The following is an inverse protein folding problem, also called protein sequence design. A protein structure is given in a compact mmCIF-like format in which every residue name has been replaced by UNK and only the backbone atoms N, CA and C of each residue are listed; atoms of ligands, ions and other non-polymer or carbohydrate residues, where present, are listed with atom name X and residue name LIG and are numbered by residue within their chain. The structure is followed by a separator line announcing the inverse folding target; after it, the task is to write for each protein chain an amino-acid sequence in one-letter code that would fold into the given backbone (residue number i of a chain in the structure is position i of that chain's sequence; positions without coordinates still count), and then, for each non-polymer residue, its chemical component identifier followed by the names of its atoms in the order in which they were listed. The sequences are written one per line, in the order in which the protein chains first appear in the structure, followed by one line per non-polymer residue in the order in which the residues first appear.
data_IF_295539262625
#
_entry.id   IF_295539262625
#
_cell.length_a   1.000
_cell.length_b   1.000
_cell.length_c   1.000
_cell.angle_alpha   90.00
_cell.angle_beta   90.00
_cell.angle_gamma   90.00
#
_symmetry.space_group_name_H-M   'P 1'
#
loop_
_entity.id
_entity.type
_entity.pdbx_description
1 polymer ?
#
# COMPACT_ATOMS: atom_id res chain seq x y z
N UNK A 1 0.99 10.21 -27.86
CA UNK A 1 -0.07 10.22 -26.52
C UNK A 1 0.38 9.73 -25.37
N UNK A 2 1.80 9.16 -25.23
CA UNK A 2 2.54 8.18 -24.01
C UNK A 2 3.27 9.25 -23.39
N UNK A 3 3.57 10.09 -23.73
CA UNK A 3 4.75 11.18 -23.04
C UNK A 3 4.07 12.32 -22.61
N UNK A 4 2.78 12.92 -22.04
CA UNK A 4 2.05 14.34 -21.90
C UNK A 4 1.65 13.69 -20.66
N UNK A 5 1.44 12.42 -19.90
CA UNK A 5 0.94 11.86 -19.12
C UNK A 5 1.76 12.14 -17.66
N UNK A 6 2.77 11.13 -18.13
CA UNK A 6 4.55 10.78 -16.90
C UNK A 6 4.87 12.55 -16.32
N UNK A 7 4.77 12.81 -17.46
CA UNK A 7 5.38 14.72 -17.29
C UNK A 7 4.32 15.41 -16.42
N UNK A 8 3.04 15.66 -16.46
CA UNK A 8 2.11 16.01 -15.35
C UNK A 8 2.03 15.15 -14.41
N UNK A 9 2.63 15.87 -13.11
CA UNK A 9 2.75 16.03 -11.60
C UNK A 9 1.08 16.62 -10.82
N UNK A 10 0.61 17.04 -11.34
CA UNK A 10 -0.47 17.57 -11.14
C UNK A 10 -2.27 16.82 -11.84
N UNK A 11 -2.90 16.38 -10.99
CA UNK A 11 -3.55 15.45 -11.17
C UNK A 11 -5.15 15.85 -9.99
N UNK A 12 -6.18 16.57 -11.27
CA UNK A 12 -7.26 17.08 -10.65
C UNK A 12 -8.16 15.98 -10.73
N UNK A 13 -8.89 15.29 -9.84
CA UNK A 13 -9.74 14.62 -10.01
C UNK A 13 -11.64 15.20 -9.59
N UNK A 14 -12.46 15.80 -10.41
CA UNK A 14 -13.53 16.50 -9.95
C UNK A 14 -14.85 15.60 -9.86
N UNK A 15 -15.10 15.91 -9.00
CA UNK A 15 -16.41 14.81 -8.36
C UNK A 15 -17.56 15.17 -7.23
N UNK A 16 -18.28 15.28 -7.15
CA UNK A 16 -19.67 15.98 -6.33
C UNK A 16 -19.58 15.35 -5.31
N UNK A 17 -19.46 14.41 -5.28
CA UNK A 17 -19.47 12.89 -4.10
C UNK A 17 -19.15 13.52 -2.69
N UNK A 18 -18.55 14.60 -2.32
CA UNK A 18 -17.79 15.05 -1.69
C UNK A 18 -18.09 16.31 -0.95
N UNK A 19 -18.03 16.01 0.29
CA UNK A 19 -18.71 18.24 0.92
C UNK A 19 -17.09 18.63 1.20
N UNK A 20 -16.18 17.93 1.11
CA UNK A 20 -14.59 18.09 1.52
C UNK A 20 -13.74 17.91 0.19
N UNK A 21 -12.61 18.30 -0.11
CA UNK A 21 -11.61 18.58 -0.94
C UNK A 21 -10.42 18.00 -0.37
N UNK A 22 -10.09 16.91 -0.87
CA UNK A 22 -8.89 16.36 -0.56
C UNK A 22 -7.53 16.83 -1.77
N UNK A 23 -6.39 16.71 -1.05
CA UNK A 23 -5.18 17.65 -1.40
C UNK A 23 -3.93 16.54 -0.81
N UNK A 24 -3.75 15.89 -1.90
CA UNK A 24 -2.54 14.52 -1.74
C UNK A 24 -0.89 14.56 -2.08
N UNK A 25 -0.12 14.82 -1.72
CA UNK A 25 1.22 14.81 -2.33
C UNK A 25 1.74 13.77 -1.84
N UNK A 26 2.28 13.09 -2.97
CA UNK A 26 3.60 11.88 -3.34
C UNK A 26 4.61 11.80 -3.64
N UNK A 27 5.54 11.28 -2.51
CA UNK A 27 6.75 11.77 -2.59
C UNK A 27 7.14 10.22 -2.52
N UNK A 28 8.20 9.96 -4.07
CA UNK A 28 8.65 8.43 -4.44
C UNK A 28 10.20 8.57 -4.47
N UNK A 29 10.67 7.40 -3.89
CA UNK A 29 12.39 7.42 -3.97
C UNK A 29 12.62 5.85 -4.11
N UNK A 30 13.35 5.39 -4.25
CA UNK A 30 13.63 3.51 -3.75
C UNK A 30 14.05 3.28 -2.96
N UNK A 31 12.92 2.01 -2.90
CA UNK A 31 12.92 1.43 -1.73
C UNK A 31 14.08 0.82 -0.99
N UNK A 32 15.14 1.49 -0.38
CA UNK A 32 16.45 1.03 0.31
C UNK A 32 16.25 1.10 1.81
N UNK A 33 17.26 0.04 2.16
CA UNK A 33 17.29 -0.57 3.49
C UNK A 33 17.48 0.95 4.42
N UNK A 34 18.80 1.37 3.64
CA UNK A 34 19.66 2.70 4.85
C UNK A 34 18.45 4.11 4.79
N UNK A 35 17.42 3.87 3.91
CA UNK A 35 16.81 5.14 3.73
C UNK A 35 15.23 5.38 4.32
N UNK A 36 14.32 4.08 3.92
CA UNK A 36 13.29 4.24 4.29
C UNK A 36 12.69 4.59 6.01
N UNK A 37 13.62 3.99 6.92
CA UNK A 37 13.38 4.31 8.57
C UNK A 37 13.61 5.77 8.72
N UNK A 38 14.35 7.03 8.07
CA UNK A 38 14.49 7.95 8.00
C UNK A 38 13.36 8.80 7.12
N UNK A 39 13.27 8.12 5.97
CA UNK A 39 11.70 8.78 5.38
C UNK A 39 10.50 8.51 6.31
N UNK A 40 10.32 7.31 6.66
CA UNK A 40 9.28 7.23 7.94
C UNK A 40 9.26 8.34 8.85
N UNK A 41 9.91 8.67 9.56
CA UNK A 41 9.85 9.39 10.52
C UNK A 41 10.19 11.37 10.15
N UNK A 42 10.75 11.48 9.01
CA UNK A 42 10.44 12.54 8.23
C UNK A 42 9.13 12.81 7.73
N UNK A 43 8.09 11.87 6.80
CA UNK A 43 7.01 11.69 6.60
C UNK A 43 5.65 12.58 7.96
N UNK A 44 6.37 11.82 9.50
CA UNK A 44 5.32 12.32 10.64
C UNK A 44 5.94 13.52 11.07
N UNK A 45 7.30 14.00 10.95
CA UNK A 45 7.89 15.32 11.36
C UNK A 45 7.20 16.68 10.81
N UNK A 46 6.95 16.61 9.32
CA UNK A 46 6.53 17.29 8.28
C UNK A 46 5.43 17.73 8.92
N UNK A 47 4.85 17.26 9.50
CA UNK A 47 3.42 17.28 9.84
C UNK A 47 3.34 18.34 11.14
N UNK A 48 3.94 18.15 11.75
CA UNK A 48 3.93 18.49 13.05
C UNK A 48 4.04 20.03 13.43
N UNK A 49 5.04 20.84 12.33
CA UNK A 49 5.45 21.96 12.83
C UNK A 49 6.04 22.82 11.34
N UNK A 50 5.82 23.67 11.42
CA UNK A 50 6.42 24.51 10.37
C UNK A 50 7.43 26.13 10.87
N UNK A 51 7.97 26.75 10.51
CA UNK A 51 8.16 28.47 10.84
C UNK A 51 7.67 29.22 11.26
N UNK A 52 6.29 28.96 10.27
CA UNK A 52 5.11 29.68 10.31
C UNK A 52 4.43 29.23 11.89
N UNK A 53 4.23 27.60 12.10
CA UNK A 53 3.76 27.24 13.11
C UNK A 53 4.10 26.22 13.77
N UNK A 54 5.33 26.82 14.86
CA UNK A 54 6.28 25.95 15.34
C UNK A 54 5.90 25.34 16.47
N UNK A 55 4.72 25.32 16.97
CA UNK A 55 4.12 23.97 17.94
C UNK A 55 2.94 23.20 17.48
N UNK A 56 2.93 22.30 17.92
CA UNK A 56 1.42 21.38 17.72
C UNK A 56 0.01 22.17 18.11
N UNK A 57 -0.01 23.13 19.05
CA UNK A 57 -0.70 24.10 19.66
C UNK A 57 -1.29 25.07 18.69
N UNK A 58 -0.51 25.51 18.19
CA UNK A 58 -0.40 26.95 16.93
C UNK A 58 -0.61 26.14 15.65
N UNK A 59 -0.29 24.80 15.23
CA UNK A 59 -0.71 24.04 14.31
C UNK A 59 -2.11 23.55 13.93
N UNK A 60 -3.10 23.32 15.30
CA UNK A 60 -4.20 22.45 15.56
C UNK A 60 -4.89 23.95 15.98
N UNK A 61 -4.66 24.97 15.98
CA UNK A 61 -5.26 26.12 15.66
C UNK A 61 -5.18 26.76 14.48
N UNK A 62 -4.67 26.84 13.77
CA UNK A 62 -4.62 26.74 12.33
C UNK A 62 -5.49 25.94 11.55
N UNK A 63 -5.33 24.76 11.84
CA UNK A 63 -6.51 23.32 11.64
C UNK A 63 -8.24 23.79 11.71
N UNK A 64 -7.90 24.38 12.92
CA UNK A 64 -9.45 24.33 13.40
C UNK A 64 -10.09 26.14 12.93
N UNK A 65 -9.42 27.07 12.46
CA UNK A 65 -9.67 28.12 11.78
C UNK A 65 -10.01 27.69 10.44
N UNK A 66 -9.09 26.45 9.58
CA UNK A 66 -9.71 25.98 8.26
C UNK A 66 -11.33 25.26 8.30
N UNK A 67 -11.82 25.50 9.70
CA UNK A 67 -12.76 24.31 9.41
C UNK A 67 -12.80 22.95 9.78
N UNK A 68 -11.56 22.76 11.18
CA UNK A 68 -11.42 21.61 11.24
C UNK A 68 -10.54 21.14 9.87
N UNK A 69 -10.09 21.55 9.70
CA UNK A 69 -9.27 20.76 8.07
C UNK A 69 -8.22 19.79 9.17
N UNK A 70 -7.75 18.97 8.39
CA UNK A 70 -7.05 17.48 8.49
C UNK A 70 -6.16 17.33 7.75
N UNK A 71 -4.88 16.98 8.14
CA UNK A 71 -3.67 16.67 7.95
C UNK A 71 -3.04 15.58 8.48
N UNK A 72 -2.93 14.36 7.34
CA UNK A 72 -2.40 13.04 7.74
C UNK A 72 -0.83 13.00 6.95
N UNK A 73 0.00 12.07 7.36
CA UNK A 73 0.89 11.82 6.83
C UNK A 73 1.39 10.23 6.86
N UNK A 74 1.59 9.28 5.85
CA UNK A 74 2.15 7.83 5.89
C UNK A 74 3.09 7.06 4.90
N UNK A 75 3.81 6.45 4.88
CA UNK A 75 4.36 6.10 4.21
C UNK A 75 3.95 4.50 3.62
N UNK A 76 3.88 4.05 2.25
CA UNK A 76 3.80 3.27 1.40
C UNK A 76 4.82 2.57 -0.01
N UNK A 77 4.83 1.57 -0.04
CA UNK A 77 5.13 0.84 -0.83
C UNK A 77 4.48 1.18 -2.53
N UNK A 78 5.11 1.23 -3.49
CA UNK A 78 4.80 0.73 -4.56
C UNK A 78 5.87 0.26 -5.55
N UNK A 79 5.89 -0.68 -5.97
CA UNK A 79 6.64 -1.99 -6.59
C UNK A 79 7.90 -1.52 -5.88
N UNK A 80 9.40 -0.99 -6.25
CA UNK A 80 10.23 -1.05 -5.78
C UNK A 80 10.31 0.43 -5.23
N UNK A 81 9.53 1.00 -4.75
CA UNK A 81 9.65 2.65 -4.77
C UNK A 81 8.72 2.91 -3.10
N UNK A 82 9.67 3.58 -2.19
CA UNK A 82 9.23 3.94 -1.31
C UNK A 82 8.47 5.18 -1.60
N UNK A 83 6.73 5.64 -1.05
CA UNK A 83 6.19 6.54 -0.80
C UNK A 83 5.86 7.31 0.44
N UNK A 84 6.53 8.50 0.38
CA UNK A 84 5.76 9.48 1.83
C UNK A 84 4.62 10.09 0.93
N UNK A 85 3.25 10.10 1.95
CA UNK A 85 2.32 10.64 0.92
C UNK A 85 1.83 11.31 2.40
N UNK A 86 1.52 12.79 1.47
CA UNK A 86 0.92 13.75 2.42
C UNK A 86 -0.39 14.36 2.31
N UNK A 87 -1.27 14.34 3.12
CA UNK A 87 -2.67 14.78 2.52
C UNK A 87 -3.62 15.49 3.39
N UNK A 88 -4.13 16.81 2.93
CA UNK A 88 -5.16 17.35 3.84
C UNK A 88 -6.40 17.25 3.33
N UNK A 89 -7.00 17.25 4.23
CA UNK A 89 -8.92 17.28 4.06
C UNK A 89 -9.21 18.55 4.21
N UNK A 90 -9.78 19.30 3.47
CA UNK A 90 -10.39 20.72 3.96
C UNK A 90 -11.80 20.46 3.67
N UNK A 91 -12.83 21.43 4.12
CA UNK A 91 -14.14 21.73 3.60
C UNK A 91 -14.07 22.54 2.50
N UNK A 92 -14.89 22.02 1.25
CA UNK A 92 -14.99 23.15 0.29
C UNK A 92 -15.73 24.34 -0.09
N UNK A 93 -15.50 25.33 0.25
CA UNK A 93 -16.02 26.49 0.59
C UNK A 93 -17.20 26.58 -0.26
N UNK A 94 -17.67 25.93 -1.47
CA UNK A 94 -18.66 26.09 -1.95
C UNK A 94 -20.33 25.73 -0.78
N UNK A 95 -19.93 25.11 0.04
CA UNK A 95 -20.93 25.00 0.91
C UNK A 95 -20.80 26.10 2.10
N UNK A 96 -19.96 26.66 2.25
CA UNK A 96 -20.27 27.19 3.56
C UNK A 96 -20.57 28.90 3.10
N UNK A 97 -21.34 29.31 3.97
CA UNK A 97 -21.90 30.58 3.92
C UNK A 97 -20.71 31.98 3.61
N UNK A 98 -19.92 31.67 4.11
CA UNK A 98 -19.19 32.68 3.95
C UNK A 98 -18.34 32.71 2.40
N UNK A 99 -17.47 33.45 2.33
CA UNK A 99 -16.28 33.48 0.71
C UNK A 99 -14.96 33.20 1.64
N UNK A 100 -14.59 32.43 2.42
CA UNK A 100 -13.32 32.09 2.43
C UNK A 100 -12.84 31.55 2.08
N UNK A 101 -11.77 31.59 1.16
CA UNK A 101 -10.47 30.91 0.01
C UNK A 101 -10.04 29.08 0.90
N UNK A 102 -11.17 28.76 1.23
CA UNK A 102 -10.12 27.45 1.87
C UNK A 102 -9.37 26.70 0.90
N UNK A 103 -9.90 26.49 0.08
CA UNK A 103 -8.49 25.78 -0.91
C UNK A 103 -7.28 26.44 -0.99
N UNK A 104 -7.25 28.06 -1.12
CA UNK A 104 -6.13 28.61 -1.21
C UNK A 104 -5.16 28.45 0.09
N UNK A 105 -5.78 28.92 1.03
CA UNK A 105 -5.68 28.22 2.74
C UNK A 105 -4.63 26.84 2.88
N UNK A 106 -5.95 26.01 2.01
CA UNK A 106 -5.44 24.68 2.06
C UNK A 106 -3.56 24.84 1.76
N UNK A 107 -3.68 24.71 0.57
CA UNK A 107 -2.55 24.80 -0.27
C UNK A 107 -1.29 26.08 0.78
N UNK A 108 -1.81 26.77 1.02
CA UNK A 108 -1.04 27.83 1.60
C UNK A 108 -0.10 27.07 3.35
N UNK A 109 -1.42 26.22 3.73
CA UNK A 109 -0.61 25.42 4.82
C UNK A 109 -0.07 24.16 4.04
N UNK A 110 -0.29 23.54 3.09
CA UNK A 110 0.72 22.42 2.73
C UNK A 110 2.21 23.21 2.32
N UNK A 111 1.94 24.06 1.95
CA UNK A 111 3.34 24.88 1.06
C UNK A 111 4.37 25.09 2.50
N UNK A 112 3.76 25.80 3.63
CA UNK A 112 4.39 26.07 4.64
C UNK A 112 4.70 24.75 5.39
N UNK A 113 3.76 23.37 5.60
CA UNK A 113 4.71 22.31 6.00
C UNK A 113 5.74 21.60 5.30
N UNK A 114 5.83 21.33 3.70
CA UNK A 114 6.24 20.72 3.13
C UNK A 114 7.81 21.58 2.56
N UNK A 115 7.51 22.87 2.41
CA UNK A 115 9.09 23.84 1.82
C UNK A 115 9.16 24.64 3.31
N UNK A 116 8.65 24.41 3.96
CA UNK A 116 8.93 25.77 4.96
C UNK A 116 9.00 24.84 6.29
N UNK A 117 9.20 23.87 6.52
CA UNK A 117 9.56 23.21 7.62
C UNK A 117 10.38 23.55 9.03
N UNK A 118 10.06 22.97 10.30
CA UNK A 118 10.69 23.84 11.48
C UNK A 118 11.94 23.26 11.57
N UNK A 119 13.10 23.84 10.47
CA UNK A 119 14.45 23.80 10.82
C UNK A 119 15.45 24.65 10.76
N UNK A 120 16.31 24.65 11.78
CA UNK A 120 16.96 25.46 12.33
C UNK A 120 18.92 25.34 12.39
N UNK A 121 19.80 25.27 11.95
CA UNK A 121 21.36 25.25 11.51
C UNK A 121 21.23 23.93 10.46
N UNK A 122 20.32 23.57 9.92
CA UNK A 122 20.32 22.54 8.67
C UNK A 122 19.84 21.44 9.80
N UNK A 123 18.77 21.33 10.69
CA UNK A 123 18.45 20.28 11.47
C UNK A 123 17.01 20.37 12.21
N UNK A 124 16.24 19.90 12.13
CA UNK A 124 15.03 19.63 12.46
C UNK A 124 14.89 19.74 13.88
N UNK A 125 13.78 20.69 14.45
CA UNK A 125 13.52 20.18 15.60
C UNK A 125 13.84 19.23 16.44
N UNK A 126 14.65 19.00 17.57
CA UNK A 126 15.15 17.71 18.05
C UNK A 126 14.05 17.47 18.73
N UNK A 127 12.46 18.07 20.03
CA UNK A 127 11.65 17.49 20.28
C UNK A 127 10.86 16.46 19.17
N UNK A 128 10.89 17.33 18.35
CA UNK A 128 9.59 16.59 17.39
C UNK A 128 10.23 15.60 17.07
N UNK A 129 11.41 15.24 16.30
CA UNK A 129 12.92 14.34 16.16
C UNK A 129 12.66 12.61 17.09
N UNK A 130 12.75 13.33 18.16
CA UNK A 130 12.82 12.15 19.44
C UNK A 130 11.18 11.59 19.63
N UNK A 131 10.12 12.43 19.58
CA UNK A 131 8.87 11.79 19.92
C UNK A 131 8.47 11.44 18.34
N UNK A 132 8.92 11.10 17.31
CA UNK A 132 8.54 10.37 16.22
C UNK A 132 8.94 9.31 16.21
N UNK A 133 10.46 9.17 16.34
CA UNK A 133 11.44 8.41 16.62
C UNK A 133 10.68 7.34 17.53
N UNK A 134 10.95 7.61 18.35
CA UNK A 134 9.68 6.82 19.76
C UNK A 134 8.73 6.12 19.74
N UNK A 135 7.68 6.72 18.55
CA UNK A 135 6.46 6.52 18.22
C UNK A 135 6.53 5.47 17.03
N UNK A 136 7.52 5.78 16.39
CA UNK A 136 8.36 4.83 15.39
C UNK A 136 8.53 3.57 16.01
N UNK A 137 9.21 3.60 16.52
CA UNK A 137 9.97 2.43 17.59
C UNK A 137 9.03 1.71 18.53
N UNK A 138 8.28 2.03 18.38
CA UNK A 138 7.06 1.47 19.75
C UNK A 138 6.12 0.66 18.40
N UNK A 139 5.45 1.17 17.50
CA UNK A 139 4.66 1.07 16.23
C UNK A 139 5.87 -0.55 15.76
N UNK A 140 6.88 -0.57 15.45
CA UNK A 140 7.55 -1.64 14.77
C UNK A 140 7.67 -2.58 15.83
N UNK A 141 8.08 -2.38 17.18
CA UNK A 141 8.08 -3.67 18.07
C UNK A 141 6.51 -3.70 18.37
N UNK A 142 5.49 -3.39 18.36
CA UNK A 142 4.09 -3.84 18.77
C UNK A 142 3.83 -4.68 17.22
N UNK A 143 4.79 -4.43 15.93
CA UNK A 143 4.19 -5.39 14.70
C UNK A 143 5.03 -6.97 14.88
N UNK A 144 6.01 -6.61 15.23
CA UNK A 144 7.18 -7.86 16.06
C UNK A 144 6.29 -8.27 17.33
N UNK A 145 5.86 -7.93 18.37
CA UNK A 145 5.39 -8.64 19.15
C UNK A 145 3.74 -9.78 18.43
N UNK A 146 3.44 -8.72 17.19
CA UNK A 146 2.04 -9.41 17.53
C UNK A 146 2.18 -10.35 16.28
N UNK A 147 2.60 -12.02 16.89
CA UNK A 147 3.05 -12.87 15.75
C UNK A 147 2.55 -13.55 14.58
N UNK A 148 0.96 -12.46 14.11
CA UNK A 148 0.63 -12.70 12.77
C UNK A 148 1.52 -11.68 11.86
N UNK A 149 1.59 -11.00 12.54
CA UNK A 149 2.26 -9.76 11.93
C UNK A 149 3.65 -9.97 11.61
N UNK A 150 4.55 -10.52 12.77
CA UNK A 150 5.82 -11.16 12.70
C UNK A 150 5.79 -12.11 11.85
N UNK A 151 5.26 -13.06 11.70
CA UNK A 151 5.09 -14.16 11.00
C UNK A 151 4.72 -13.88 9.17
N UNK A 152 4.41 -13.06 8.89
CA UNK A 152 4.21 -12.10 7.45
C UNK A 152 5.20 -11.20 7.72
N UNK A 153 5.62 -10.82 8.32
CA UNK A 153 7.30 -10.42 7.72
C UNK A 153 8.57 -11.27 7.41
N UNK A 154 8.57 -12.59 8.44
CA UNK A 154 9.42 -13.71 8.14
C UNK A 154 9.10 -14.17 6.50
N UNK A 155 7.73 -14.77 6.24
CA UNK A 155 7.57 -14.56 4.57
C UNK A 155 8.35 -13.76 4.12
N UNK A 156 7.75 -12.76 3.72
CA UNK A 156 8.60 -11.41 2.99
C UNK A 156 10.06 -11.26 3.31
N UNK A 157 10.71 -11.37 4.16
CA UNK A 157 12.53 -11.36 4.17
C UNK A 157 12.69 -12.86 3.55
N UNK A 158 12.46 -13.85 3.77
CA UNK A 158 12.41 -15.48 2.93
C UNK A 158 12.33 -15.53 1.73
N UNK A 159 11.08 -14.94 1.19
CA UNK A 159 10.23 -15.08 -0.45
C UNK A 159 11.28 -14.16 -1.02
N UNK A 160 11.76 -12.81 -0.12
CA UNK A 160 12.74 -11.88 -1.25
C UNK A 160 13.62 -11.35 -0.73
N UNK A 161 14.20 -12.29 -0.18
CA UNK A 161 15.71 -12.82 0.33
C UNK A 161 16.56 -11.57 -1.01
N UNK A 162 17.36 -10.63 -0.61
CA UNK A 162 18.28 -9.43 -1.39
C UNK A 162 17.33 -8.91 -2.75
N UNK A 163 16.15 -8.98 -2.69
CA UNK A 163 14.99 -8.03 -3.06
C UNK A 163 14.58 -6.76 -1.79
N UNK A 164 14.45 -5.48 -2.50
CA UNK A 164 14.16 -4.72 -1.67
C UNK A 164 12.78 -4.70 -1.08
N UNK A 165 12.09 -5.74 -1.76
CA UNK A 165 10.27 -5.98 -1.35
C UNK A 165 10.16 -6.61 -0.16
N UNK A 166 11.58 -7.27 0.22
CA UNK A 166 11.70 -8.00 1.69
C UNK A 166 11.32 -6.66 2.81
N UNK A 167 11.60 -5.75 2.76
CA UNK A 167 11.77 -4.03 3.85
C UNK A 167 9.97 -3.59 3.49
N UNK A 168 9.25 -3.54 5.03
CA UNK A 168 8.81 -2.48 5.01
C UNK A 168 8.75 -1.05 5.18
N UNK A 169 7.87 -0.39 4.32
CA UNK A 169 8.08 0.84 4.20
C UNK A 169 7.67 1.96 5.38
N UNK A 170 7.30 1.28 6.86
CA UNK A 170 7.65 2.06 8.07
C UNK A 170 9.29 1.41 8.66
N UNK A 171 9.81 1.27 8.01
CA UNK A 171 11.35 1.14 8.12
C UNK A 171 11.43 -0.29 9.42
N UNK A 172 13.31 -0.19 10.01
CA UNK A 172 13.63 -0.62 10.39
C UNK A 172 13.88 -0.60 11.74
N UNK A 173 13.86 -1.65 12.26
CA UNK A 173 13.77 -1.10 14.18
C UNK A 173 15.27 -0.20 14.27
N UNK A 174 16.25 -1.50 14.11
CA UNK A 174 17.87 -1.26 13.97
C UNK A 174 18.29 -0.27 13.98
N UNK A 175 17.46 0.44 12.60
CA UNK A 175 17.62 2.13 12.04
C UNK A 175 17.41 3.25 12.69
N UNK A 176 16.17 2.84 13.38
CA UNK A 176 15.45 4.18 14.28
C UNK A 176 16.78 4.84 15.02
N UNK A 177 17.43 4.28 16.31
CA UNK A 177 18.42 5.20 16.81
C UNK A 177 19.44 6.02 15.80
N UNK A 178 19.76 5.83 14.31
CA UNK A 178 20.51 6.23 13.63
C UNK A 178 19.96 7.68 13.12
N UNK A 179 18.31 7.81 13.08
CA UNK A 179 17.85 8.93 13.22
C UNK A 179 18.37 10.32 13.92
N UNK A 180 18.80 10.90 13.28
CA UNK A 180 19.26 12.14 14.08
C UNK A 180 18.26 13.36 13.15
N UNK A 181 18.45 14.91 13.90
CA UNK A 181 18.08 15.98 13.51
C UNK A 181 18.66 16.32 12.44
N UNK A 182 19.76 15.92 12.16
CA UNK A 182 20.71 16.29 11.13
C UNK A 182 20.24 15.54 10.03
N UNK A 183 20.72 14.23 10.45
CA UNK A 183 20.52 13.16 9.13
C UNK A 183 19.38 12.73 8.56
N UNK A 184 18.17 13.59 9.48
CA UNK A 184 16.59 13.76 8.92
C UNK A 184 16.53 15.17 8.30
N UNK A 185 17.45 16.17 8.16
CA UNK A 185 17.50 17.53 7.45
C UNK A 185 18.00 16.92 6.00
N UNK A 186 18.85 16.02 5.94
CA UNK A 186 19.51 15.75 4.61
C UNK A 186 19.02 14.21 4.20
N UNK A 187 17.78 13.64 4.44
CA UNK A 187 16.51 12.93 3.93
C UNK A 187 15.37 14.16 3.40
N UNK A 188 15.34 15.38 4.37
CA UNK A 188 14.66 16.00 3.79
C UNK A 188 14.72 16.69 2.53
N UNK A 189 16.50 17.55 2.38
CA UNK A 189 16.72 17.66 1.19
C UNK A 189 16.79 17.02 0.19
N UNK A 190 17.35 15.59 -0.13
CA UNK A 190 17.25 14.70 -0.91
C UNK A 190 15.48 14.28 -1.30
N UNK A 191 14.36 14.54 -0.35
CA UNK A 191 13.24 13.92 -0.92
C UNK A 191 12.97 15.67 -1.84
N UNK A 192 13.04 16.47 -1.42
CA UNK A 192 12.73 18.09 -2.24
C UNK A 192 13.75 18.02 -3.75
N UNK A 193 15.09 17.54 -3.64
CA UNK A 193 15.58 17.51 -4.52
C UNK A 193 15.62 16.24 -5.69
N UNK A 194 15.37 15.44 -5.06
CA UNK A 194 15.16 14.13 -5.95
C UNK A 194 14.40 13.35 -5.89
N UNK A 195 12.90 13.30 -5.25
CA UNK A 195 11.88 12.27 -5.33
C UNK A 195 10.71 13.04 -6.87
N UNK A 196 10.33 11.76 -7.40
CA UNK A 196 9.21 12.09 -8.18
C UNK A 196 8.42 12.85 -6.63
N UNK A 197 7.76 13.77 -7.31
CA UNK A 197 6.50 14.19 -6.59
C UNK A 197 5.30 14.61 -7.53
N UNK A 198 4.04 13.92 -7.39
CA UNK A 198 2.69 13.63 -7.93
C UNK A 198 1.70 14.58 -6.67
N UNK A 199 1.06 15.67 -7.46
CA UNK A 199 -0.15 16.05 -6.76
C UNK A 199 -1.48 15.75 -6.89
N UNK A 200 -2.46 14.74 -6.00
CA UNK A 200 -3.71 14.71 -6.52
C UNK A 200 -4.85 15.64 -5.97
N UNK A 201 -5.96 16.09 -6.39
CA UNK A 201 -6.96 16.54 -6.10
C UNK A 201 -8.31 16.27 -6.06
N UNK A 202 -8.95 15.83 -4.89
CA UNK A 202 -10.55 15.44 -5.32
C UNK A 202 -10.97 16.35 -4.59
N UNK A 203 -11.97 16.51 -5.34
CA UNK A 203 -13.66 16.86 -4.64
C UNK A 203 -14.26 17.97 -5.74
N UNK A 204 -15.25 18.66 -5.21
CA UNK A 204 -16.20 19.28 -6.49
C UNK A 204 -15.67 20.63 -6.72
N UNK A 205 -14.74 20.42 -7.58
CA UNK A 205 -13.39 21.96 -7.91
C UNK A 205 -13.81 21.88 -9.45
N UNK A 206 -13.02 23.04 -10.19
CA UNK A 206 -12.83 23.38 -11.51
C UNK A 206 -11.66 22.65 -11.40
N UNK A 207 -11.33 22.24 -12.55
CA UNK A 207 -10.44 21.31 -12.87
C UNK A 207 -8.90 22.07 -13.30
N UNK A 208 -9.55 23.35 -14.18
CA UNK A 208 -8.36 24.13 -14.54
C UNK A 208 -7.91 25.29 -13.86
N UNK A 209 -8.91 25.60 -12.80
CA UNK A 209 -8.87 26.76 -11.90
C UNK A 209 -7.86 26.14 -10.73
N UNK A 210 -7.65 24.74 -10.40
CA UNK A 210 -7.02 24.33 -9.21
C UNK A 210 -5.52 23.90 -9.44
N UNK A 211 -5.56 23.13 -11.29
CA UNK A 211 -4.42 23.45 -11.96
C UNK A 211 -3.37 24.62 -11.80
N UNK A 212 -4.50 25.36 -12.42
CA UNK A 212 -3.57 26.96 -12.38
C UNK A 212 -2.82 27.56 -10.41
N UNK A 213 -4.00 27.09 -9.99
CA UNK A 213 -3.41 27.57 -8.61
C UNK A 213 -2.02 26.92 -8.03
N UNK A 214 -2.28 25.64 -8.25
CA UNK A 214 -1.40 24.73 -7.79
C UNK A 214 0.04 24.99 -8.77
N UNK A 215 0.08 25.09 -9.93
CA UNK A 215 0.99 25.41 -10.78
C UNK A 215 1.42 26.63 -10.27
N UNK A 216 1.28 27.59 -9.71
CA UNK A 216 1.76 29.14 -9.98
C UNK A 216 2.54 29.21 -8.42
N UNK A 217 1.68 28.05 -7.52
CA UNK A 217 2.19 28.03 -6.19
C UNK A 217 3.58 27.13 -5.44
N UNK A 218 3.59 26.23 -6.32
CA UNK A 218 4.36 24.88 -6.18
C UNK A 218 5.74 24.73 -7.55
N UNK A 219 7.00 25.08 -7.16
CA UNK A 219 7.77 24.64 -8.34
C UNK A 219 8.08 23.28 -8.06
N UNK A 220 7.23 22.23 -8.78
CA UNK A 220 7.78 20.93 -9.17
C UNK A 220 8.67 20.92 -10.25
N UNK A 221 9.84 20.27 -9.78
CA UNK A 221 10.80 19.70 -10.85
C UNK A 221 10.67 18.73 -11.66
N UNK A 222 10.54 18.68 -13.12
CA UNK A 222 10.09 17.66 -14.17
C UNK A 222 11.22 16.22 -13.69
N UNK A 223 10.22 15.63 -13.57
CA UNK A 223 11.55 14.25 -12.92
C UNK A 223 10.56 12.96 -14.31
N UNK A 224 11.52 12.23 -14.80
CA UNK A 224 11.09 10.67 -15.02
C UNK A 224 10.94 9.91 -14.56
N UNK A 225 10.13 8.53 -14.09
CA UNK A 225 9.58 8.14 -13.32
C UNK A 225 9.64 6.60 -14.07
N UNK A 226 10.66 5.95 -14.27
CA UNK A 226 11.09 4.65 -14.74
C UNK A 226 10.24 3.70 -13.47
N UNK A 227 9.61 3.03 -14.01
CA UNK A 227 9.08 1.94 -13.51
C UNK A 227 10.00 0.23 -13.42
N UNK A 228 10.99 -0.21 -12.98
CA UNK A 228 11.63 -1.57 -13.41
C UNK A 228 10.91 -2.60 -13.22
N UNK A 229 10.90 -3.36 -14.57
CA UNK A 229 9.74 -4.15 -14.95
C UNK A 229 10.92 -6.00 -14.42
N UNK A 230 11.91 -5.61 -13.47
CA UNK A 230 13.41 -6.52 -13.67
C UNK A 230 12.31 -7.83 -12.99
N UNK A 231 11.22 -8.14 -12.65
CA UNK A 231 10.78 -9.39 -11.44
C UNK A 231 10.27 -10.59 -12.47
N UNK A 232 9.82 -10.11 -13.95
CA UNK A 232 9.45 -11.19 -14.75
C UNK A 232 10.05 -12.44 -15.52
N UNK A 233 11.71 -11.30 -15.33
CA UNK A 233 13.08 -12.54 -15.53
C UNK A 233 13.54 -13.49 -14.26
N UNK A 234 12.47 -13.49 -12.85
CA UNK A 234 12.81 -14.21 -11.90
C UNK A 234 12.31 -15.30 -11.18
N UNK A 235 11.09 -15.18 -12.56
CA UNK A 235 10.37 -16.00 -12.59
C UNK A 235 10.55 -17.43 -13.32
N UNK A 236 11.02 -17.24 -14.46
CA UNK A 236 11.67 -18.23 -15.28
C UNK A 236 12.67 -19.04 -14.53
N UNK A 237 13.58 -18.41 -14.08
CA UNK A 237 14.37 -19.62 -12.48
C UNK A 237 13.71 -20.25 -11.94
N UNK A 238 12.74 -19.96 -11.05
CA UNK A 238 12.05 -20.70 -9.84
C UNK A 238 11.10 -21.65 -10.41
N UNK A 239 10.73 -21.68 -11.50
CA UNK A 239 9.53 -22.85 -11.65
C UNK A 239 10.15 -24.03 -11.18
N UNK A 240 11.40 -24.67 -11.51
CA UNK A 240 11.58 -26.02 -11.23
C UNK A 240 12.64 -26.29 -9.84
N UNK A 241 12.00 -25.16 -8.89
CA UNK A 241 12.54 -25.36 -7.47
C UNK A 241 11.48 -25.62 -6.08
N UNK A 242 11.56 -27.13 -5.78
CA UNK A 242 10.67 -26.82 -4.34
C UNK A 242 11.04 -25.33 -3.68
N UNK A 243 9.29 -25.35 -3.02
CA UNK A 243 9.36 -24.14 -2.49
C UNK A 243 10.11 -24.11 -1.06
N UNK A 244 10.64 -23.05 -0.93
CA UNK A 244 11.52 -23.09 0.43
C UNK A 244 10.70 -22.78 2.02
N UNK A 245 10.90 -24.06 2.45
CA UNK A 245 10.27 -23.99 3.68
C UNK A 245 10.49 -23.46 5.19
N UNK A 246 10.27 -22.90 5.95
CA UNK A 246 11.08 -22.29 7.15
C UNK A 246 9.89 -22.44 8.09
N UNK A 247 10.87 -23.41 9.21
CA UNK A 247 9.72 -23.53 10.30
C UNK A 247 10.79 -22.98 11.38
N UNK A 248 9.79 -22.02 12.50
CA UNK A 248 10.70 -21.46 13.54
C UNK A 248 9.90 -21.90 14.71
N UNK A 249 10.51 -21.69 16.02
CA UNK A 249 9.96 -22.07 16.73
C UNK A 249 9.93 -21.14 17.87
N UNK A 250 8.57 -20.48 18.35
CA UNK A 250 8.71 -19.37 19.53
C UNK A 250 6.99 -20.10 20.20
N UNK A 251 6.60 -19.03 21.53
CA UNK A 251 6.25 -19.22 22.46
C UNK A 251 4.64 -18.86 22.27
N UNK A 252 3.74 -19.62 21.13
CA UNK A 252 2.42 -19.13 20.48
C UNK A 252 1.84 -19.72 20.75
N UNK A 253 0.46 -19.34 21.09
CA UNK A 253 -0.84 -20.10 21.45
C UNK A 253 -1.50 -21.07 19.92
N UNK A 254 -1.30 -20.48 18.82
CA UNK A 254 -1.85 -20.57 17.54
C UNK A 254 -0.06 -21.04 16.49
N UNK A 255 -0.14 -21.85 15.92
CA UNK A 255 0.26 -21.40 14.81
C UNK A 255 0.50 -20.54 13.78
N UNK A 256 1.43 -20.25 13.32
CA UNK A 256 0.86 -19.00 11.68
C UNK A 256 2.04 -20.29 10.90
N UNK A 257 0.77 -20.18 9.86
CA UNK A 257 1.10 -20.95 8.59
C UNK A 257 0.61 -19.66 7.02
N UNK A 258 1.84 -19.40 6.74
CA UNK A 258 2.13 -18.07 5.56
C UNK A 258 2.10 -18.93 4.32
N UNK A 259 2.11 -19.16 3.07
CA UNK A 259 2.45 -19.06 2.07
C UNK A 259 2.46 -18.34 1.10
N UNK A 260 3.67 -17.93 0.33
CA UNK A 260 4.05 -16.71 -0.76
C UNK A 260 3.59 -17.44 -2.15
N UNK A 261 3.21 -17.52 -3.23
CA UNK A 261 3.11 -17.46 -4.60
C UNK A 261 3.49 -16.41 -5.00
N UNK A 262 4.18 -16.61 -6.46
CA UNK A 262 4.62 -15.94 -7.62
C UNK A 262 3.58 -15.99 -8.88
N UNK A 263 2.92 -15.22 -9.36
CA UNK A 263 2.13 -14.99 -10.43
C UNK A 263 2.93 -14.75 -11.93
N UNK A 264 2.78 -14.63 -13.18
CA UNK A 264 3.12 -14.02 -14.02
C UNK A 264 2.16 -12.90 -14.31
N UNK A 265 2.19 -12.37 -13.69
CA UNK A 265 0.47 -11.20 -13.81
C UNK A 265 1.27 -10.50 -12.87
N UNK A 266 0.67 -8.94 -13.61
CA UNK A 266 0.95 -7.56 -12.79
C UNK A 266 -0.39 -6.59 -13.65
N UNK A 267 -0.56 -5.88 -12.63
CA UNK A 267 -1.71 -4.44 -13.40
C UNK A 267 -1.18 -4.13 -14.75
N UNK A 268 -1.97 -4.68 -15.67
CA UNK A 268 -1.62 -3.61 -17.07
C UNK A 268 -1.52 -4.99 -18.37
N UNK A 269 -1.50 -6.11 -17.33
CA UNK A 269 -1.80 -7.82 -18.05
C UNK A 269 -2.56 -8.11 -18.45
N UNK A 270 -3.23 -9.22 -19.42
CA UNK A 270 -4.66 -9.10 -19.56
C UNK A 270 -5.01 -10.35 -18.55
N UNK A 271 -4.07 -11.23 -17.99
CA UNK A 271 -4.32 -12.10 -17.35
C UNK A 271 -4.52 -11.55 -15.47
N UNK A 272 -4.36 -10.02 -15.46
CA UNK A 272 -4.66 -9.28 -14.20
C UNK A 272 -5.95 -9.32 -13.77
N UNK A 273 -6.86 -9.34 -14.61
CA UNK A 273 -8.38 -9.51 -14.20
C UNK A 273 -8.60 -11.08 -13.34
N UNK A 274 -8.27 -11.99 -14.04
CA UNK A 274 -8.42 -13.37 -13.35
C UNK A 274 -7.53 -13.52 -12.10
N UNK A 275 -6.33 -12.18 -12.12
CA UNK A 275 -5.94 -12.43 -10.88
C UNK A 275 -6.77 -12.01 -9.51
N UNK A 276 -7.36 -11.04 -9.81
CA UNK A 276 -7.99 -10.52 -8.82
C UNK A 276 -9.40 -11.61 -8.55
N UNK A 277 -9.66 -12.06 -9.84
CA UNK A 277 -11.15 -12.93 -9.42
C UNK A 277 -10.80 -14.23 -8.77
N UNK A 278 -9.44 -14.36 -8.89
CA UNK A 278 -9.04 -16.03 -8.31
C UNK A 278 -8.65 -15.45 -6.69
N UNK A 279 -8.10 -14.47 -6.55
CA UNK A 279 -8.09 -13.85 -4.84
C UNK A 279 -9.19 -14.45 -4.40
N UNK A 280 -10.23 -13.51 -5.00
CA UNK A 280 -11.47 -13.76 -4.05
C UNK A 280 -12.09 -15.11 -4.09
N UNK A 281 -11.98 -16.16 -5.21
CA UNK A 281 -12.56 -16.77 -5.43
C UNK A 281 -11.62 -18.10 -3.89
N UNK A 282 -9.98 -17.59 -3.84
CA UNK A 282 -9.46 -18.95 -3.52
C UNK A 282 -9.56 -18.64 -1.86
N UNK A 283 -9.16 -17.44 -1.80
CA UNK A 283 -9.05 -16.68 0.11
C UNK A 283 -9.02 -15.34 0.56
N UNK A 284 -9.89 -14.51 -0.20
CA UNK A 284 -9.71 -12.90 -0.46
C UNK A 284 -11.38 -12.50 0.30
N UNK A 285 -11.96 -13.44 0.12
CA UNK A 285 -13.52 -12.83 0.84
C UNK A 285 -14.28 -14.07 1.97
N UNK A 286 -14.83 -13.88 2.67
CA UNK A 286 -15.47 -15.30 3.48
C UNK A 286 -15.94 -15.95 2.86
N UNK A 287 -16.68 -16.21 1.47
CA UNK A 287 -17.13 -17.06 0.42
C UNK A 287 -16.11 -17.66 0.34
N UNK A 288 -15.13 -17.25 0.25
CA UNK A 288 -13.52 -17.90 -0.64
C UNK A 288 -13.53 -19.41 -0.08
N UNK A 289 -12.65 -20.39 -0.88
CA UNK A 289 -12.81 -21.58 -0.83
C UNK A 289 -12.09 -22.05 0.02
N UNK A 290 -10.52 -21.10 0.90
CA UNK A 290 -9.94 -21.79 1.80
C UNK A 290 -10.86 -21.31 3.21
N UNK A 291 -11.80 -20.34 2.88
CA UNK A 291 -12.23 -20.03 4.35
C UNK A 291 -13.31 -21.09 4.76
N UNK A 292 -14.18 -21.60 3.58
CA UNK A 292 -14.84 -22.82 3.74
C UNK A 292 -14.31 -23.82 4.11
N UNK A 293 -13.49 -24.02 3.54
CA UNK A 293 -12.66 -25.69 3.29
C UNK A 293 -12.26 -25.81 4.80
N UNK A 294 -11.02 -25.11 4.93
CA UNK A 294 -9.54 -25.03 5.96
C UNK A 294 -10.71 -24.15 7.07
N UNK A 295 -11.31 -23.55 7.11
CA UNK A 295 -11.71 -22.82 8.63
C UNK A 295 -13.15 -23.30 8.68
N UNK A 296 -14.11 -23.62 8.18
CA UNK A 296 -15.51 -23.50 8.55
C UNK A 296 -15.56 -25.26 8.35
N UNK A 297 -15.21 -25.60 7.48
CA UNK A 297 -15.80 -27.68 7.15
C UNK A 297 -14.52 -28.59 8.31
N UNK A 298 -13.14 -28.29 7.96
CA UNK A 298 -12.31 -28.86 8.65
C UNK A 298 -11.76 -28.44 9.89
N UNK A 299 -12.28 -27.19 10.45
CA UNK A 299 -11.73 -26.63 11.90
C UNK A 299 -9.79 -26.71 11.96
N UNK A 300 -9.23 -26.48 11.05
CA UNK A 300 -8.34 -26.76 10.94
C UNK A 300 -7.35 -24.72 11.23
N UNK A 301 -8.14 -23.81 10.79
CA UNK A 301 -7.88 -22.46 11.34
C UNK A 301 -8.74 -21.85 12.26
N UNK A 302 -8.51 -21.14 13.03
CA UNK A 302 -8.61 -19.71 13.28
C UNK A 302 -9.19 -18.52 12.43
N UNK A 303 -7.94 -18.73 11.91
CA UNK A 303 -8.47 -17.49 10.70
C UNK A 303 -7.54 -17.81 9.56
N UNK A 304 -7.60 -17.47 8.05
CA UNK A 304 -7.18 -17.94 7.07
C UNK A 304 -7.83 -16.99 6.06
N UNK A 305 -6.98 -16.43 5.20
CA UNK A 305 -7.32 -15.36 3.77
C UNK A 305 -6.44 -15.27 2.96
N UNK A 306 -6.63 -14.74 1.68
CA UNK A 306 -5.11 -14.91 0.79
C UNK A 306 -5.45 -12.97 0.32
N UNK A 307 -4.11 -12.47 0.13
CA UNK A 307 -4.38 -11.20 0.22
C UNK A 307 -3.03 -11.07 -1.55
N UNK A 308 -3.49 -10.26 -2.18
CA UNK A 308 -2.44 -9.58 -3.49
C UNK A 308 -1.59 -8.70 -3.39
N UNK A 309 -0.60 -8.61 -3.78
CA UNK A 309 -0.15 -7.19 -4.74
C UNK A 309 -0.66 -7.69 -6.04
N UNK A 310 -1.21 -6.96 -7.04
CA UNK A 310 -1.29 -7.16 -8.41
C UNK A 310 -0.40 -6.25 -9.17
N UNK A 311 0.15 -5.69 -8.40
CA UNK A 311 1.49 -4.29 -9.01
C UNK A 311 2.63 -5.37 -9.41
N UNK A 312 2.49 -6.14 -8.59
CA UNK A 312 4.27 -7.14 -8.85
C UNK A 312 3.28 -8.83 -9.09
N UNK A 313 2.09 -8.97 -8.81
CA UNK A 313 1.48 -10.51 -9.42
C UNK A 313 2.49 -11.34 -7.84
N UNK A 314 2.07 -10.84 -6.98
CA UNK A 314 2.14 -11.61 -5.39
C UNK A 314 0.86 -12.08 -4.59
N UNK A 315 0.52 -13.26 -4.28
CA UNK A 315 0.08 -13.80 -3.84
C UNK A 315 0.46 -14.44 -2.41
N UNK A 316 -0.62 -13.94 -1.28
CA UNK A 316 -0.06 -14.34 -0.07
C UNK A 316 -1.35 -14.85 0.94
N UNK A 317 -1.12 -15.85 1.09
CA UNK A 317 -1.75 -16.75 2.21
C UNK A 317 -1.56 -16.45 3.55
N UNK A 318 -2.42 -16.04 4.59
CA UNK A 318 -2.01 -15.83 5.48
C UNK A 318 -2.98 -16.75 6.77
N UNK A 319 -2.40 -17.93 7.39
CA UNK A 319 -3.31 -18.32 8.82
C UNK A 319 -3.03 -18.03 9.86
N UNK A 320 -3.89 -18.80 11.18
CA UNK A 320 -3.57 -18.98 12.23
C UNK A 320 -4.42 -20.40 12.75
N UNK A 321 -3.54 -21.34 12.97
CA UNK A 321 -4.16 -22.76 12.48
C UNK A 321 -3.31 -23.31 14.25
N UNK A 322 -4.37 -24.63 14.04
CA UNK A 322 -3.85 -25.47 15.58
C UNK A 322 -2.28 -25.56 15.61
N UNK A 323 -1.53 -25.51 16.86
CA UNK A 323 0.04 -25.68 16.48
C UNK A 323 0.41 -27.93 15.47
N UNK A 324 -0.89 -28.35 16.12
CA UNK A 324 -1.15 -29.95 16.03
C UNK A 324 -1.28 -30.28 14.74
N UNK A 325 -2.24 -29.31 14.02
CA UNK A 325 -3.00 -29.15 12.77
C UNK A 325 -2.03 -28.36 11.62
N UNK A 326 -1.14 -28.16 11.53
CA UNK A 326 -0.92 -26.47 10.73
C UNK A 326 0.18 -27.98 9.39
N UNK A 327 0.21 -29.03 9.43
CA UNK A 327 0.82 -29.67 8.71
C UNK A 327 -0.15 -30.34 7.74
N UNK A 328 -1.59 -30.65 8.13
CA UNK A 328 -2.93 -30.82 7.54
C UNK A 328 -3.45 -29.50 7.46
N UNK A 329 -3.53 -28.44 7.73
CA UNK A 329 -4.01 -27.22 7.06
C UNK A 329 -3.05 -27.16 5.36
N UNK A 330 -1.48 -27.28 6.03
CA UNK A 330 -0.77 -27.03 4.65
C UNK A 330 -1.10 -27.93 3.64
N UNK A 331 -1.24 -29.04 4.01
CA UNK A 331 -1.72 -30.03 2.80
C UNK A 331 -3.08 -29.85 2.13
N UNK A 332 -3.79 -29.18 3.00
CA UNK A 332 -5.41 -29.14 2.57
C UNK A 332 -5.01 -27.79 1.67
N UNK A 333 -4.41 -26.73 2.08
CA UNK A 333 -4.27 -25.09 1.49
C UNK A 333 -3.82 -25.75 -0.28
N UNK A 334 -3.32 -26.61 0.19
CA UNK A 334 -2.58 -27.21 -1.71
C UNK A 334 -3.27 -27.90 -2.23
N UNK A 335 -4.17 -28.79 -1.22
CA UNK A 335 -5.04 -29.46 -2.33
C UNK A 335 -6.07 -28.41 -3.20
N UNK A 336 -6.52 -27.54 -2.35
CA UNK A 336 -7.75 -26.88 -2.53
C UNK A 336 -7.04 -25.87 -4.04
N UNK A 337 -5.25 -25.64 -3.76
CA UNK A 337 -4.98 -24.63 -4.87
C UNK A 337 -5.04 -25.83 -6.29
N UNK A 338 -4.73 -26.85 -5.70
CA UNK A 338 -4.17 -28.25 -7.28
C UNK A 338 -5.88 -28.08 -7.47
N UNK A 339 -6.97 -27.83 -7.50
CA UNK A 339 -7.94 -28.18 -7.69
C UNK A 339 -8.26 -26.98 -8.96
N UNK A 340 -8.30 -25.83 -8.50
CA UNK A 340 -8.22 -24.67 -9.04
C UNK A 340 -6.78 -24.82 -10.58
N UNK A 341 -6.37 -25.62 -10.26
CA UNK A 341 -5.51 -25.88 -11.74
C UNK A 341 -5.97 -26.99 -12.60
N UNK A 342 -7.10 -27.75 -11.84
CA UNK A 342 -8.06 -28.54 -12.39
C UNK A 342 -8.42 -28.53 -13.12
N UNK A 343 -9.41 -27.19 -12.65
CA UNK A 343 -10.69 -26.39 -12.91
C UNK A 343 -11.98 -27.25 -11.95
N UNK A 344 -11.49 -27.51 -10.84
CA UNK A 344 -12.15 -28.06 -10.21
C UNK A 344 -12.96 -27.76 -8.83
N UNK A 345 -13.70 -26.57 -9.35
CA UNK A 345 -14.10 -25.73 -8.94
C UNK A 345 -15.38 -25.32 -8.74
N UNK A 346 -16.74 -24.45 -8.66
CA UNK A 346 -17.85 -24.37 -8.31
C UNK A 346 -17.99 -22.84 -9.47
N UNK A 347 -18.64 -23.00 -10.63
CA UNK A 347 -18.69 -21.76 -11.48
C UNK A 347 -19.38 -20.58 -10.85
N UNK A 348 -20.84 -20.89 -9.75
CA UNK A 348 -21.32 -20.16 -8.69
C UNK A 348 -19.96 -19.08 -8.36
N UNK A 349 -19.13 -19.60 -8.07
CA UNK A 349 -18.12 -18.97 -7.05
C UNK A 349 -17.38 -18.05 -7.64
N UNK A 350 -17.08 -18.23 -8.98
CA UNK A 350 -16.66 -17.63 -10.41
C UNK A 350 -18.02 -16.21 -10.30
N UNK A 351 -19.12 -16.73 -10.64
CA UNK A 351 -20.07 -15.57 -10.66
C UNK A 351 -20.43 -14.53 -9.91
N UNK A 352 -20.07 -14.80 -7.99
CA UNK A 352 -20.11 -14.23 -6.73
C UNK A 352 -18.63 -13.73 -6.61
N UNK A 353 -17.57 -14.00 -6.77
CA UNK A 353 -16.65 -13.37 -7.03
C UNK A 353 -16.71 -12.14 -7.62
N UNK A 354 -16.92 -11.73 -9.03
CA UNK A 354 -17.46 -10.69 -9.82
C UNK A 354 -18.43 -9.87 -9.22
N UNK A 355 -19.26 -10.34 -8.53
CA UNK A 355 -20.16 -9.74 -7.97
C UNK A 355 -19.44 -8.55 -6.67
N UNK A 356 -18.64 -9.13 -5.88
CA UNK A 356 -18.36 -8.97 -4.89
C UNK A 356 -17.09 -7.73 -5.25
N UNK A 357 -15.81 -8.10 -6.07
CA UNK A 357 -15.37 -7.17 -7.28
C UNK A 357 -16.17 -5.93 -7.47
N UNK A 358 -17.56 -6.10 -7.99
CA UNK A 358 -17.78 -5.03 -8.71
C UNK A 358 -18.79 -4.34 -7.45
N UNK A 359 -19.11 -4.93 -6.34
CA UNK A 359 -19.51 -3.80 -5.23
C UNK A 359 -18.13 -3.11 -4.46
N UNK A 360 -17.32 -3.73 -4.76
CA UNK A 360 -15.61 -3.08 -3.57
C UNK A 360 -15.16 -1.98 -4.94
N UNK A 361 -15.54 -2.21 -6.11
CA UNK A 361 -14.83 -1.19 -6.92
C UNK A 361 -16.00 0.30 -6.50
N UNK A 362 -17.47 -0.08 -6.80
CA UNK A 362 -18.40 0.92 -6.59
C UNK A 362 -17.86 1.80 -5.38
N UNK A 363 -18.07 1.00 -3.38
CA UNK A 363 -17.44 1.46 -2.67
C UNK A 363 -16.11 2.32 -3.12
N UNK A 364 -15.55 1.75 -3.36
CA UNK A 364 -14.27 2.80 -4.06
C UNK A 364 -14.10 3.82 -4.32
N UNK A 365 -15.13 3.84 -4.91
CA UNK A 365 -15.15 5.65 -5.80
C UNK A 365 -16.07 6.37 -5.13
N UNK A 366 -16.24 5.94 -3.44
CA UNK A 366 -17.16 6.95 -2.50
C UNK A 366 -15.95 7.24 -1.51
N UNK A 367 -14.61 6.99 -1.52
CA UNK A 367 -13.81 7.31 -0.75
C UNK A 367 -12.58 8.48 -1.55
N UNK A 368 -12.14 9.13 -1.23
CA UNK A 368 -11.56 10.50 -1.52
C UNK A 368 -9.80 9.36 -2.22
N UNK A 369 -9.49 8.42 -0.60
CA UNK A 369 -8.08 7.90 -0.68
C UNK A 369 -8.56 6.85 -1.52
N UNK A 370 -9.46 6.25 -2.29
CA UNK A 370 -9.40 5.25 -3.35
C UNK A 370 -8.90 5.59 -4.41
N UNK A 371 -10.10 6.69 -4.57
CA UNK A 371 -10.11 7.44 -6.04
C UNK A 371 -8.73 7.74 -6.52
N UNK A 372 -7.45 8.65 -5.01
CA UNK A 372 -6.46 9.12 -5.65
C UNK A 372 -5.64 7.48 -6.03
N UNK A 373 -5.22 6.41 -4.83
CA UNK A 373 -4.77 5.47 -5.08
C UNK A 373 -5.11 4.66 -6.44
N UNK A 374 -6.00 4.47 -7.18
CA UNK A 374 -6.51 4.30 -8.55
C UNK A 374 -6.28 5.13 -9.87
N UNK A 375 -5.88 6.28 -9.50
CA UNK A 375 -5.45 6.97 -10.35
C UNK A 375 -3.96 7.43 -10.25
N UNK A 376 -3.21 7.53 -9.27
CA UNK A 376 -2.12 7.13 -9.22
C UNK A 376 -1.37 5.65 -9.65
N UNK A 377 -2.00 4.77 -9.19
CA UNK A 377 -1.38 3.06 -10.06
C UNK A 377 -1.90 3.47 -11.14
N UNK A 378 -2.75 3.95 -11.78
CA UNK A 378 -3.00 4.15 -13.20
C UNK A 378 -2.17 5.01 -14.19
N UNK A 379 -1.75 6.08 -13.59
CA UNK A 379 -0.91 7.34 -14.13
C UNK A 379 0.49 6.45 -14.35
N UNK A 380 1.01 6.09 -12.85
CA UNK A 380 2.32 5.49 -12.91
C UNK A 380 2.69 4.60 -13.47
N UNK A 381 1.72 3.06 -13.99
CA UNK A 381 1.98 2.41 -14.73
C UNK A 381 1.50 2.41 -16.69
N UNK A 382 0.89 3.84 -16.70
CA UNK A 382 0.72 3.92 -17.88
C UNK A 382 -0.59 3.04 -18.42
N UNK A 383 -1.53 3.11 -17.55
CA UNK A 383 -2.59 2.21 -18.23
C UNK A 383 -3.79 2.89 -17.35
N UNK A 384 -4.54 3.67 -18.08
CA UNK A 384 -5.70 4.37 -17.76
C UNK A 384 -6.99 3.74 -18.53
N UNK A 385 -7.90 3.70 -17.19
CA UNK A 385 -8.58 2.64 -17.68
C UNK A 385 -10.07 3.10 -16.44
N UNK A 386 -11.03 3.40 -17.20
CA UNK A 386 -12.48 3.89 -16.36
C UNK A 386 -13.02 2.41 -15.44
N UNK A 387 -13.89 2.99 -14.25
CA UNK A 387 -14.77 1.96 -13.90
C UNK A 387 -15.21 0.93 -14.39
N UNK A 388 -16.40 1.76 -15.36
CA UNK A 388 -16.89 0.77 -16.19
C UNK A 388 -15.72 -0.32 -17.02
N UNK A 389 -14.55 0.29 -17.60
CA UNK A 389 -14.05 -0.42 -18.60
C UNK A 389 -13.26 -1.42 -17.56
N UNK A 390 -13.37 -1.45 -16.79
CA UNK A 390 -12.77 -2.33 -15.16
C UNK A 390 -13.21 -3.27 -15.51
N UNK A 391 -14.66 -2.90 -14.87
CA UNK A 391 -16.12 -3.91 -14.44
C UNK A 391 -15.89 -5.26 -16.15
N UNK A 392 -15.82 -4.41 -17.11
CA UNK A 392 -16.29 -5.53 -18.26
C UNK A 392 -14.77 -6.21 -18.52
N UNK A 393 -13.90 -6.05 -18.24
CA UNK A 393 -12.21 -6.71 -18.07
C UNK A 393 -12.73 -8.08 -17.06
N UNK A 394 -13.39 -7.33 -16.14
CA UNK A 394 -13.88 -8.66 -14.72
C UNK A 394 -14.84 -9.60 -15.45
N UNK A 395 -16.00 -9.35 -15.58
CA UNK A 395 -17.01 -9.81 -16.28
C UNK A 395 -16.74 -10.98 -17.62
N UNK A 396 -15.61 -10.55 -18.25
CA UNK A 396 -14.82 -11.90 -19.56
C UNK A 396 -14.28 -12.57 -19.02
N UNK A 397 -13.65 -12.86 -17.55
CA UNK A 397 -13.05 -13.35 -17.00
C UNK A 397 -13.67 -14.85 -17.07
N UNK A 398 -12.68 -15.79 -17.13
CA UNK A 398 -13.36 -17.69 -17.99
C UNK A 398 -12.74 -18.15 -16.94
N UNK A 399 -13.40 -19.77 -16.46
CA UNK A 399 -13.29 -20.70 -16.13
C UNK A 399 -11.60 -21.37 -16.70
N UNK A 400 -11.37 -20.81 -17.79
CA UNK A 400 -10.35 -20.98 -18.45
C UNK A 400 -9.11 -20.16 -18.14
N UNK A 401 -9.26 -19.03 -17.73
CA UNK A 401 -8.45 -17.96 -17.60
C UNK A 401 -7.86 -18.30 -16.11
N UNK A 402 -8.70 -18.77 -15.13
CA UNK A 402 -8.80 -19.00 -13.82
C UNK A 402 -7.84 -19.94 -13.28
N UNK A 403 -8.13 -21.18 -14.56
CA UNK A 403 -7.20 -22.72 -14.34
C UNK A 403 -6.13 -22.24 -15.21
N UNK A 404 -5.62 -21.37 -16.21
CA UNK A 404 -4.46 -20.88 -17.22
C UNK A 404 -3.33 -19.98 -15.68
N UNK A 405 -4.03 -19.81 -15.24
CA UNK A 405 -3.09 -18.51 -14.23
C UNK A 405 -3.18 -19.51 -13.38
N UNK A 406 -3.58 -20.23 -12.70
CA UNK A 406 -3.71 -21.37 -11.82
C UNK A 406 -2.10 -22.28 -11.80
N UNK A 407 -2.34 -22.81 -12.80
CA UNK A 407 -1.08 -23.78 -13.77
C UNK A 407 0.14 -22.98 -14.04
N UNK A 408 0.35 -21.42 -14.20
CA UNK A 408 1.48 -20.51 -14.33
C UNK A 408 2.07 -19.98 -12.93
N UNK A 409 1.17 -20.58 -11.79
CA UNK A 409 1.60 -20.29 -10.72
C UNK A 409 2.79 -21.04 -9.60
N UNK A 410 3.45 -19.88 -9.00
CA UNK A 410 4.83 -20.89 -8.34
C UNK A 410 4.91 -20.30 -7.09
N UNK A 411 4.44 -21.45 -6.63
CA UNK A 411 4.90 -21.24 -4.82
C UNK A 411 6.43 -20.98 -4.31
N UNK A 412 5.93 -20.10 -3.90
CA UNK A 412 7.93 -19.75 -3.44
C UNK A 412 8.48 -20.11 -2.45
N UNK A 413 7.47 -19.55 -1.24
CA UNK A 413 8.05 -19.57 0.40
C UNK A 413 6.59 -20.29 0.81
N UNK A 414 7.00 -21.01 2.05
CA UNK A 414 6.32 -21.86 2.89
C UNK A 414 6.75 -20.88 4.37
N UNK A 415 5.82 -20.79 5.08
CA UNK A 415 6.73 -20.01 6.19
C UNK A 415 5.71 -20.67 8.05
N UNK A 416 6.82 -21.07 8.46
CA UNK A 416 5.79 -21.50 9.72
C UNK A 416 6.52 -21.34 11.23
N UNK A 417 5.28 -20.53 11.81
CA UNK A 417 5.63 -19.76 13.19
C UNK A 417 5.09 -20.97 14.09
N UNK A 418 5.66 -21.90 15.08
CA UNK A 418 5.06 -22.88 15.40
C UNK A 418 5.38 -22.62 17.20
N UNK A 419 4.95 -23.82 18.11
CA UNK A 419 5.07 -24.06 19.51
C UNK A 419 6.42 -24.93 19.29
N UNK A 420 7.36 -24.66 20.34
CA UNK A 420 8.28 -25.79 20.05
C UNK A 420 7.83 -26.98 21.28
N UNK A 421 8.37 -27.93 20.04
CA UNK A 421 7.89 -29.12 20.94
C UNK A 421 8.71 -29.61 22.54
N UNK A 422 7.77 -30.13 23.37
CA UNK A 422 8.52 -30.15 24.70
C UNK A 422 9.26 -31.54 24.23
N UNK A 423 10.91 -31.38 23.80
CA UNK A 423 11.89 -31.92 24.06
C UNK A 423 11.71 -33.60 24.98
#
# INVERSE_FOLDING_TARGET
LHNENQNNHIHVLPTEKFKTTTITFKFMAPLEYETITARSVLSKVLVRASQKWQDDKALNRRLSELYGAYVNSFVSKFKDKHVITISLEIVNERYLKDQTPLFEHGLDLLNELIWNPLIHNKQFDDKFVKQEKSLLGKKIEAMIDNKAQYSFLKLLENMFENEAYQYLATGQIEQVPHVTPASLYDTYQSMIENDYCAIYVVGNVDKQQVYNQIQSKFEIKPFTFEVSDNKAQKLDNKIEQLPKTIVETDDVDQAKLNLGYRFPTHYGKSNYYAFIVFNIMFGGDPSSVLFNEVRERQSLAYSIHSQIDGKNGFLFVLSGVSADKYETAKQTILEEFDKFKKGEFDENKLALAKKIITSQRHESADRPKSIIEIAHNQILLDEPQSDEAFLNEIDKVTKEDIIKLANEAVLDTIYVLTKGGNE
#
